data_IF_211072126695
#
_entry.id   IF_211072126695
#
_cell.length_a   1.000
_cell.length_b   1.000
_cell.length_c   1.000
_cell.angle_alpha   90.00
_cell.angle_beta   90.00
_cell.angle_gamma   90.00
#
_symmetry.space_group_name_H-M   'P 1'
#
loop_
_entity.id
_entity.type
_entity.pdbx_description
1 polymer ?
#
# COMPACT_ATOMS: atom_id res chain seq x y z
N UNK A 1 -40.47 33.81 -19.85
CA UNK A 1 -41.54 33.04 -19.99
C UNK A 1 -40.78 31.82 -20.66
N UNK A 2 -41.62 30.88 -19.90
CA UNK A 2 -41.53 29.31 -20.18
C UNK A 2 -40.69 28.36 -20.79
N UNK A 3 -40.06 27.35 -20.76
CA UNK A 3 -40.97 26.11 -20.11
C UNK A 3 -40.24 25.13 -19.83
N UNK A 4 -41.34 24.56 -18.76
CA UNK A 4 -40.96 23.37 -17.92
C UNK A 4 -40.68 22.26 -18.45
N UNK A 5 -39.77 21.05 -17.93
CA UNK A 5 -39.81 19.43 -17.08
C UNK A 5 -40.24 18.59 -18.43
N UNK A 6 -38.89 17.39 -18.32
CA UNK A 6 -39.67 16.56 -18.26
C UNK A 6 -38.22 15.25 -17.85
N UNK A 7 -38.18 14.70 -16.18
CA UNK A 7 -37.65 13.59 -15.87
C UNK A 7 -38.45 12.47 -16.09
N UNK A 8 -37.43 11.29 -16.77
CA UNK A 8 -37.94 9.94 -17.12
C UNK A 8 -37.15 9.39 -16.50
N UNK A 9 -37.73 8.31 -15.66
CA UNK A 9 -37.34 7.13 -15.13
C UNK A 9 -37.03 5.89 -15.86
N UNK A 10 -36.57 5.29 -15.20
CA UNK A 10 -35.47 3.95 -16.12
C UNK A 10 -36.42 2.54 -16.69
N UNK A 11 -36.24 2.39 -17.86
CA UNK A 11 -36.88 0.85 -18.31
C UNK A 11 -36.49 -0.13 -18.05
N UNK A 12 -37.15 -1.04 -16.86
CA UNK A 12 -37.36 -2.22 -16.28
C UNK A 12 -38.03 -3.24 -17.20
N UNK A 13 -36.96 -4.52 -17.61
CA UNK A 13 -38.01 -5.72 -18.49
C UNK A 13 -38.48 -5.90 -17.77
N UNK A 14 -40.08 -6.95 -18.30
CA UNK A 14 -40.73 -8.31 -17.54
C UNK A 14 -39.60 -8.90 -18.06
N UNK A 15 -40.38 -10.03 -17.22
CA UNK A 15 -40.67 -11.56 -16.37
C UNK A 15 -41.17 -12.03 -17.24
N UNK A 16 -40.59 -12.58 -18.03
CA UNK A 16 -41.28 -13.87 -19.47
C UNK A 16 -40.77 -15.50 -19.09
N UNK A 17 -41.46 -15.57 -17.62
CA UNK A 17 -42.00 -16.76 -17.39
C UNK A 17 -43.19 -17.15 -16.69
N UNK A 18 -44.18 -18.38 -16.81
CA UNK A 18 -45.47 -17.98 -16.39
C UNK A 18 -45.46 -19.32 -15.16
N UNK A 19 -45.62 -19.14 -13.96
CA UNK A 19 -46.42 -20.26 -13.22
C UNK A 19 -46.91 -21.33 -13.65
N UNK A 20 -46.79 -22.59 -13.16
CA UNK A 20 -47.71 -23.41 -13.85
C UNK A 20 -48.60 -23.94 -12.60
N UNK A 21 -49.40 -23.75 -12.32
CA UNK A 21 -50.94 -23.97 -11.37
C UNK A 21 -51.66 -25.15 -11.97
N UNK A 22 -51.56 -26.42 -11.61
CA UNK A 22 -53.28 -27.03 -11.37
C UNK A 22 -52.18 -28.85 -11.49
N UNK A 23 -52.93 -29.57 -10.10
CA UNK A 23 -54.39 -30.02 -10.38
C UNK A 23 -54.93 -30.24 -8.87
N UNK A 24 -56.03 -29.77 -9.17
CA UNK A 24 -57.09 -29.77 -7.61
C UNK A 24 -58.21 -31.27 -8.13
N UNK A 25 -58.92 -31.35 -7.05
CA UNK A 25 -60.06 -32.38 -6.79
C UNK A 25 -59.99 -33.56 -6.57
N UNK A 26 -60.42 -34.01 -5.41
CA UNK A 26 -61.90 -33.99 -5.10
C UNK A 26 -62.07 -34.23 -3.54
N UNK A 27 -62.85 -33.47 -3.04
CA UNK A 27 -63.92 -33.38 -1.93
C UNK A 27 -64.31 -34.74 -1.67
N UNK A 28 -64.79 -35.00 -0.19
CA UNK A 28 -66.16 -35.65 0.37
C UNK A 28 -65.95 -35.36 1.99
N UNK A 29 -66.69 -34.54 1.92
CA UNK A 29 -68.07 -34.55 3.50
C UNK A 29 -67.35 -35.61 4.85
N UNK A 30 -67.73 -34.95 5.60
CA UNK A 30 -68.07 -36.30 7.10
C UNK A 30 -67.73 -35.32 7.82
N UNK A 31 -69.12 -35.04 8.62
CA UNK A 31 -69.64 -34.01 9.96
C UNK A 31 -68.92 -35.45 11.15
N UNK A 32 -68.74 -34.43 12.63
CA UNK A 32 -68.90 -34.86 14.42
C UNK A 32 -67.91 -35.87 14.19
N UNK A 33 -66.92 -35.70 15.80
CA UNK A 33 -67.60 -36.07 16.94
C UNK A 33 -66.08 -35.63 17.37
N UNK A 34 -66.23 -35.22 18.94
CA UNK A 34 -65.32 -35.01 20.34
C UNK A 34 -65.29 -36.32 20.49
N UNK A 35 -64.45 -36.94 20.81
CA UNK A 35 -63.58 -37.48 21.36
C UNK A 35 -61.95 -37.66 22.00
N UNK A 36 -62.18 -37.09 23.28
CA UNK A 36 -60.93 -37.51 24.06
C UNK A 36 -60.09 -38.34 24.16
N UNK A 37 -59.06 -38.88 24.76
CA UNK A 37 -57.81 -39.81 25.13
C UNK A 37 -57.06 -39.37 23.76
N UNK A 38 -55.65 -39.21 23.81
CA UNK A 38 -54.67 -39.33 24.77
C UNK A 38 -53.35 -37.77 24.63
N UNK A 39 -52.99 -37.73 25.31
CA UNK A 39 -51.58 -36.70 24.95
C UNK A 39 -50.76 -37.65 25.62
N UNK A 40 -50.09 -38.55 23.79
CA UNK A 40 -48.94 -39.48 24.00
C UNK A 40 -47.91 -38.52 23.83
N UNK A 41 -47.16 -37.87 25.09
CA UNK A 41 -46.01 -37.31 25.79
C UNK A 41 -44.64 -37.87 24.41
N UNK A 42 -44.76 -37.16 23.51
CA UNK A 42 -43.65 -37.63 22.41
C UNK A 42 -42.40 -37.69 22.96
N UNK A 43 -42.12 -38.83 23.60
CA UNK A 43 -40.67 -38.95 24.31
C UNK A 43 -39.79 -38.26 23.53
N UNK A 44 -39.39 -37.75 23.71
CA UNK A 44 -38.05 -37.16 23.18
C UNK A 44 -36.87 -37.98 23.03
N UNK A 45 -36.92 -38.96 22.12
CA UNK A 45 -35.77 -39.66 21.90
C UNK A 45 -34.42 -39.05 22.50
N UNK A 46 -33.81 -38.56 23.15
CA UNK A 46 -32.77 -38.10 24.06
C UNK A 46 -32.02 -39.26 22.30
N UNK A 47 -31.86 -38.69 21.01
CA UNK A 47 -30.65 -39.02 20.69
C UNK A 47 -29.13 -39.11 21.57
N UNK A 48 -29.27 -40.64 21.55
CA UNK A 48 -28.03 -41.09 22.30
C UNK A 48 -26.91 -40.54 21.02
N UNK A 49 -26.19 -39.79 21.08
CA UNK A 49 -24.96 -39.32 20.41
C UNK A 49 -24.51 -40.91 20.38
N UNK A 50 -23.77 -41.02 19.38
CA UNK A 50 -22.70 -42.17 19.13
C UNK A 50 -21.27 -41.78 19.72
N UNK A 51 -21.34 -42.13 21.18
CA UNK A 51 -20.01 -41.57 21.68
C UNK A 51 -18.95 -42.40 21.20
N UNK A 52 -18.12 -41.53 20.57
CA UNK A 52 -16.79 -41.95 19.56
C UNK A 52 -16.30 -43.47 20.51
N UNK A 53 -15.54 -44.13 19.85
CA UNK A 53 -14.88 -45.09 21.06
C UNK A 53 -14.06 -44.46 21.82
N UNK A 54 -13.98 -44.67 23.22
CA UNK A 54 -12.83 -44.15 24.09
C UNK A 54 -11.26 -44.31 23.32
N UNK A 55 -11.26 -45.53 22.61
CA UNK A 55 -9.92 -45.76 22.09
C UNK A 55 -9.41 -44.57 20.80
N UNK A 56 -10.77 -44.19 20.20
CA UNK A 56 -10.32 -43.09 19.34
C UNK A 56 -10.41 -41.57 19.47
N UNK A 57 -10.92 -41.43 20.72
CA UNK A 57 -11.05 -40.32 21.40
C UNK A 57 -10.18 -39.64 22.17
N UNK A 58 -9.14 -40.14 22.36
CA UNK A 58 -7.91 -39.97 23.25
C UNK A 58 -6.53 -39.73 21.88
N UNK A 59 -6.61 -40.79 20.89
CA UNK A 59 -5.65 -39.57 19.77
C UNK A 59 -6.24 -38.67 19.26
N UNK A 60 -7.48 -39.09 18.70
CA UNK A 60 -8.12 -37.37 18.51
C UNK A 60 -8.03 -35.78 19.36
N UNK A 61 -8.22 -36.61 20.77
CA UNK A 61 -7.75 -35.44 21.68
C UNK A 61 -6.29 -34.67 21.48
N UNK A 62 -5.43 -35.75 21.42
CA UNK A 62 -3.93 -35.81 21.39
C UNK A 62 -3.69 -34.85 20.08
N UNK A 63 -3.95 -34.93 19.31
CA UNK A 63 -4.05 -34.25 17.80
C UNK A 63 -4.53 -33.09 17.90
N UNK A 64 -5.58 -32.96 18.32
CA UNK A 64 -6.51 -31.62 18.27
C UNK A 64 -5.38 -30.72 20.14
N UNK A 65 -5.27 -31.27 20.59
CA UNK A 65 -4.16 -30.45 21.58
C UNK A 65 -3.12 -30.15 20.91
N UNK A 66 -2.46 -31.14 20.27
CA UNK A 66 -1.26 -30.56 19.42
C UNK A 66 -1.32 -29.28 18.27
N UNK A 67 -2.56 -29.29 17.85
CA UNK A 67 -3.06 -28.43 16.98
C UNK A 67 -3.37 -27.67 17.47
N UNK A 68 -4.07 -27.24 18.25
CA UNK A 68 -4.74 -26.07 19.79
C UNK A 68 -2.87 -25.23 20.09
N UNK A 69 -2.49 -26.33 20.61
CA UNK A 69 -0.84 -24.86 21.15
C UNK A 69 -0.20 -25.36 20.02
N UNK A 70 0.12 -25.71 18.50
CA UNK A 70 0.75 -25.36 17.49
C UNK A 70 0.26 -23.86 17.34
N UNK A 71 -1.37 -24.01 17.36
CA UNK A 71 -2.20 -22.55 16.77
C UNK A 71 -1.85 -21.41 17.96
N UNK A 72 -1.67 -21.70 19.03
CA UNK A 72 -1.74 -20.64 20.47
C UNK A 72 -0.02 -20.07 20.25
N UNK A 73 0.98 -21.26 20.10
CA UNK A 73 2.34 -20.47 19.62
C UNK A 73 2.46 -19.86 18.75
N UNK A 74 1.42 -20.11 17.47
CA UNK A 74 1.90 -19.23 16.14
C UNK A 74 1.07 -17.95 16.46
N UNK A 75 0.03 -18.14 16.87
CA UNK A 75 -0.66 -16.32 17.54
C UNK A 75 0.65 -15.58 18.75
N UNK A 76 1.17 -16.20 19.18
CA UNK A 76 1.98 -15.61 20.78
C UNK A 76 3.02 -14.99 19.21
N UNK A 77 3.70 -15.87 18.41
CA UNK A 77 4.38 -15.66 17.50
C UNK A 77 4.66 -13.99 16.56
N UNK A 78 3.38 -14.44 16.29
CA UNK A 78 2.47 -13.28 16.02
C UNK A 78 2.47 -12.32 16.34
N UNK A 79 1.93 -11.96 17.29
CA UNK A 79 2.17 -11.03 18.35
C UNK A 79 3.27 -10.58 18.83
N UNK A 80 4.14 -11.29 19.46
CA UNK A 80 5.47 -11.04 19.85
C UNK A 80 6.01 -10.40 18.50
N UNK A 81 5.78 -10.73 17.20
CA UNK A 81 6.86 -10.50 15.77
C UNK A 81 5.76 -9.00 15.38
N UNK A 82 4.63 -8.95 15.69
CA UNK A 82 3.83 -7.52 15.69
C UNK A 82 4.25 -6.21 16.63
N UNK A 83 4.30 -7.10 17.86
CA UNK A 83 5.02 -6.29 19.42
C UNK A 83 6.75 -5.45 18.73
N UNK A 84 7.39 -5.94 18.39
CA UNK A 84 8.53 -6.33 17.66
C UNK A 84 8.57 -5.66 16.84
N UNK A 85 7.76 -5.39 15.36
CA UNK A 85 7.50 -4.66 13.99
C UNK A 85 7.10 -3.16 14.62
N UNK A 86 5.77 -3.31 15.38
CA UNK A 86 5.64 -1.87 16.24
C UNK A 86 6.62 -1.05 16.88
N UNK A 87 7.34 -1.76 17.13
CA UNK A 87 8.74 -1.22 18.55
C UNK A 87 9.45 -0.41 17.33
N UNK A 88 9.91 -1.39 16.00
CA UNK A 88 10.82 -0.84 15.56
C UNK A 88 10.62 0.16 14.54
N UNK A 89 9.30 0.30 14.14
CA UNK A 89 8.38 1.48 13.23
C UNK A 89 8.39 2.63 14.23
N UNK A 90 8.24 2.48 15.33
CA UNK A 90 7.80 3.50 15.88
C UNK A 90 9.44 3.71 16.47
N UNK A 91 10.60 3.42 16.82
CA UNK A 91 11.99 3.88 17.14
C UNK A 91 12.38 4.41 15.95
N UNK A 92 11.89 4.20 14.59
CA UNK A 92 12.70 4.95 13.26
C UNK A 92 11.58 5.98 13.54
N UNK A 93 10.43 6.25 13.45
CA UNK A 93 9.76 7.40 13.32
C UNK A 93 9.86 8.72 14.65
N UNK A 94 9.95 7.84 15.63
CA UNK A 94 10.73 8.66 16.92
C UNK A 94 11.83 9.81 16.96
N UNK A 95 12.95 8.82 16.03
CA UNK A 95 14.19 9.29 15.89
C UNK A 95 13.98 9.93 14.56
N UNK A 96 13.21 10.00 13.82
CA UNK A 96 13.62 10.90 12.68
C UNK A 96 13.64 12.55 12.71
N UNK A 97 14.76 12.90 11.86
CA UNK A 97 14.81 14.67 12.12
C UNK A 97 13.19 14.88 11.41
N UNK A 98 12.88 16.79 11.21
CA UNK A 98 11.99 17.62 10.75
C UNK A 98 11.78 17.36 9.13
N UNK A 99 10.88 17.49 8.57
CA UNK A 99 11.00 17.69 6.71
C UNK A 99 11.59 18.37 6.55
N UNK A 100 12.55 19.45 6.60
CA UNK A 100 12.96 20.13 6.27
C UNK A 100 14.33 20.01 6.19
N UNK A 101 14.81 18.47 6.98
CA UNK A 101 15.93 18.03 7.10
C UNK A 101 16.11 17.07 6.60
N UNK A 102 14.88 16.53 5.91
CA UNK A 102 14.50 15.22 5.08
C UNK A 102 14.74 15.64 3.42
N UNK A 103 14.13 17.02 3.21
CA UNK A 103 14.33 16.94 1.90
C UNK A 103 15.65 17.69 1.31
N UNK A 104 16.56 18.18 2.50
CA UNK A 104 17.64 19.14 2.56
C UNK A 104 18.69 17.89 2.22
N UNK A 105 19.05 17.20 1.06
CA UNK A 105 20.22 15.98 0.86
C UNK A 105 21.13 15.98 0.83
N UNK A 106 21.83 18.29 1.28
CA UNK A 106 23.18 18.50 0.61
C UNK A 106 23.97 17.70 1.66
N UNK A 107 25.06 17.19 1.51
CA UNK A 107 26.27 16.88 2.02
C UNK A 107 27.42 17.73 1.74
N UNK A 108 26.93 18.22 0.25
CA UNK A 108 27.97 19.66 -0.39
C UNK A 108 26.90 20.60 -1.04
N UNK A 109 27.18 22.11 -0.92
CA UNK A 109 26.58 22.77 -2.07
C UNK A 109 26.99 23.21 -3.41
N UNK A 110 26.35 23.87 -3.67
CA UNK A 110 26.10 24.12 -5.36
C UNK A 110 26.83 25.13 -5.79
N UNK A 111 27.84 25.76 -6.73
CA UNK A 111 29.06 26.97 -7.52
C UNK A 111 27.79 27.34 -8.69
N UNK A 112 27.39 28.10 -8.37
CA UNK A 112 26.48 28.99 -9.42
C UNK A 112 27.52 29.95 -10.27
N UNK A 113 27.99 29.52 -11.63
CA UNK A 113 28.42 30.47 -12.16
C UNK A 113 27.46 31.41 -13.23
N UNK A 114 28.18 32.88 -12.53
CA UNK A 114 27.08 34.03 -13.56
C UNK A 114 28.35 34.25 -15.01
N UNK A 115 27.68 35.05 -15.60
CA UNK A 115 28.42 35.73 -16.59
C UNK A 115 28.70 37.05 -16.47
N UNK A 116 28.93 37.97 -17.18
CA UNK A 116 29.69 39.33 -17.18
C UNK A 116 28.47 40.26 -16.86
N UNK A 117 26.95 39.59 -16.86
CA UNK A 117 25.92 40.34 -16.31
C UNK A 117 25.03 40.46 -15.59
N UNK A 118 25.50 38.92 -14.70
CA UNK A 118 24.83 38.64 -13.39
C UNK A 118 23.70 37.40 -13.85
N UNK A 119 23.63 37.04 -14.87
CA UNK A 119 22.89 36.33 -15.37
C UNK A 119 23.60 34.47 -15.00
N UNK A 120 22.61 33.59 -14.54
CA UNK A 120 23.51 32.51 -14.31
C UNK A 120 23.74 31.40 -15.87
N UNK A 121 25.17 31.45 -15.95
CA UNK A 121 24.77 30.26 -17.05
C UNK A 121 25.12 28.83 -16.96
N UNK A 122 25.80 28.44 -16.14
CA UNK A 122 25.98 26.97 -15.38
C UNK A 122 25.88 27.46 -13.64
N UNK A 123 26.20 25.94 -13.23
CA UNK A 123 26.66 25.84 -11.52
C UNK A 123 27.36 24.19 -11.82
N UNK A 124 27.49 24.17 -10.83
CA UNK A 124 28.34 23.15 -10.66
C UNK A 124 28.22 22.65 -9.05
N UNK A 125 27.59 20.91 -9.03
CA UNK A 125 27.14 20.54 -7.63
C UNK A 125 25.33 20.51 -7.87
N UNK A 126 25.26 20.24 -6.11
CA UNK A 126 23.69 20.21 -6.25
C UNK A 126 22.66 21.48 -6.61
N UNK A 127 22.23 21.30 -7.44
CA UNK A 127 21.30 22.41 -7.79
C UNK A 127 20.33 23.11 -6.79
N UNK A 128 20.36 24.17 -6.16
CA UNK A 128 19.32 24.75 -5.30
C UNK A 128 18.23 25.60 -6.47
N UNK A 129 17.64 24.74 -7.01
CA UNK A 129 16.25 25.43 -7.07
C UNK A 129 15.45 24.61 -6.14
N UNK A 130 14.86 26.15 -5.50
CA UNK A 130 14.19 26.14 -4.11
C UNK A 130 12.75 24.48 -3.66
N UNK A 131 12.97 24.59 -2.38
CA UNK A 131 12.46 23.63 -1.86
C UNK A 131 10.89 23.64 -2.80
N UNK A 132 10.80 22.57 -3.75
CA UNK A 132 9.02 22.28 -3.90
C UNK A 132 8.39 21.07 -2.94
N UNK A 133 6.74 21.34 -3.12
CA UNK A 133 6.35 20.79 -1.99
C UNK A 133 5.21 19.98 -3.35
N UNK A 134 4.55 19.10 -2.77
CA UNK A 134 3.46 18.16 -3.44
C UNK A 134 2.04 19.69 -4.31
N UNK A 135 2.24 20.58 -3.25
CA UNK A 135 1.14 21.34 -3.22
C UNK A 135 1.94 22.87 -3.50
N UNK A 136 2.77 22.81 -4.09
CA UNK A 136 3.44 23.84 -4.99
C UNK A 136 4.24 23.91 -6.27
N UNK A 137 4.32 22.33 -6.63
CA UNK A 137 4.26 21.50 -8.00
C UNK A 137 3.11 21.51 -9.50
N UNK A 138 3.57 21.64 -10.43
CA UNK A 138 2.59 21.85 -11.04
C UNK A 138 1.36 20.35 -11.12
N UNK A 139 0.39 20.23 -11.46
CA UNK A 139 -0.73 19.81 -11.02
C UNK A 139 -0.63 18.04 -12.18
N UNK A 140 -0.27 18.68 -13.52
CA UNK A 140 0.38 17.62 -14.26
C UNK A 140 1.93 16.63 -13.49
N UNK A 141 2.77 17.71 -13.51
CA UNK A 141 3.85 16.83 -12.78
C UNK A 141 3.13 15.87 -11.12
N UNK A 142 2.27 16.27 -10.65
CA UNK A 142 2.01 15.44 -10.04
C UNK A 142 1.34 14.42 -9.59
N UNK A 143 0.53 14.70 -10.60
CA UNK A 143 -0.48 13.22 -10.96
C UNK A 143 0.26 12.26 -12.32
N UNK A 144 1.45 12.53 -12.96
CA UNK A 144 2.60 11.94 -13.51
C UNK A 144 3.14 11.08 -12.36
N UNK A 145 4.24 11.50 -11.83
CA UNK A 145 4.56 10.91 -10.73
C UNK A 145 3.58 10.05 -10.21
N UNK A 146 2.36 10.31 -9.49
CA UNK A 146 1.63 9.04 -8.56
C UNK A 146 1.17 8.03 -9.40
N UNK A 147 0.89 8.69 -11.34
CA UNK A 147 0.31 8.10 -12.05
C UNK A 147 1.18 6.73 -12.28
N UNK A 148 2.64 6.97 -12.29
CA UNK A 148 3.61 5.89 -12.77
C UNK A 148 4.20 5.23 -11.77
N UNK A 149 4.59 5.75 -10.68
CA UNK A 149 4.91 5.55 -9.70
C UNK A 149 4.15 4.46 -8.65
N UNK A 150 3.32 4.81 -8.10
CA UNK A 150 2.43 4.78 -7.46
C UNK A 150 0.73 5.06 -7.05
N UNK A 151 -0.23 4.85 -8.35
CA UNK A 151 -1.61 5.01 -9.04
C UNK A 151 -1.97 5.15 -7.75
N UNK A 152 -2.13 4.39 -6.33
CA UNK A 152 -2.83 4.32 -5.25
C UNK A 152 -2.27 4.84 -4.23
N UNK A 153 -0.71 5.37 -4.31
CA UNK A 153 -0.50 6.31 -3.18
C UNK A 153 -0.58 6.55 -1.89
N UNK A 154 -2.04 7.58 -2.14
CA UNK A 154 -3.06 7.99 -1.18
C UNK A 154 -3.83 6.99 -0.08
N UNK A 155 -3.81 5.73 -0.74
CA UNK A 155 -4.74 4.70 -0.59
C UNK A 155 -4.33 3.59 0.62
N UNK A 156 -3.01 3.35 0.94
CA UNK A 156 -2.17 2.44 0.85
C UNK A 156 -1.00 3.04 2.36
N UNK A 157 -0.95 2.55 3.32
CA UNK A 157 0.42 2.84 4.08
C UNK A 157 1.41 2.63 4.18
N UNK A 158 2.60 2.74 3.47
CA UNK A 158 3.60 2.63 3.20
C UNK A 158 3.74 1.34 2.11
N UNK A 159 2.72 0.30 2.20
CA UNK A 159 3.39 -1.03 1.76
C UNK A 159 1.60 -0.84 0.96
N UNK A 160 1.57 -1.36 -0.01
CA UNK A 160 0.24 -1.81 -0.99
C UNK A 160 0.72 -3.33 -1.39
N UNK A 161 0.01 -3.95 -0.50
CA UNK A 161 -0.60 -5.57 -0.63
C UNK A 161 -0.92 -5.91 -2.59
N UNK A 162 -1.71 -5.16 -2.61
CA UNK A 162 -2.39 -5.31 -3.95
C UNK A 162 -1.65 -4.60 -5.15
N UNK A 163 -0.42 -4.13 -4.88
CA UNK A 163 0.90 -3.55 -5.84
C UNK A 163 1.73 -4.83 -5.95
N UNK A 164 1.70 -5.50 -4.59
CA UNK A 164 3.05 -6.59 -4.69
C UNK A 164 2.18 -7.69 -5.06
N UNK A 165 1.04 -7.84 -5.11
CA UNK A 165 0.20 -8.93 -5.20
C UNK A 165 0.05 -9.17 -6.87
N UNK A 166 -0.10 -8.05 -7.68
CA UNK A 166 -0.26 -7.74 -8.69
C UNK A 166 1.47 -7.67 -9.61
N UNK A 167 1.70 -7.27 -8.88
CA UNK A 167 3.48 -7.24 -9.68
C UNK A 167 3.82 -8.67 -9.65
N UNK A 168 3.77 -9.73 -9.02
CA UNK A 168 3.64 -11.20 -8.24
C UNK A 168 2.43 -12.09 -9.68
N UNK A 169 1.68 -11.47 -9.30
CA UNK A 169 0.67 -11.86 -11.05
C UNK A 169 1.16 -11.63 -12.32
N UNK A 170 1.44 -10.25 -12.61
CA UNK A 170 2.18 -10.14 -13.54
C UNK A 170 3.42 -11.11 -14.35
N UNK A 171 4.31 -11.27 -13.13
CA UNK A 171 5.69 -11.72 -13.29
C UNK A 171 5.50 -13.21 -13.83
N UNK A 172 4.19 -14.04 -12.91
CA UNK A 172 4.63 -15.33 -13.16
C UNK A 172 3.77 -15.28 -14.58
N UNK A 173 2.57 -14.48 -14.86
CA UNK A 173 2.15 -15.02 -16.41
C UNK A 173 3.10 -14.59 -17.22
N UNK A 174 4.22 -13.60 -17.38
CA UNK A 174 5.24 -13.43 -18.16
C UNK A 174 5.95 -14.29 -18.23
N UNK A 175 6.07 -15.76 -17.47
CA UNK A 175 7.45 -16.91 -17.00
C UNK A 175 8.22 -16.54 -16.39
N UNK A 176 8.02 -15.56 -15.56
CA UNK A 176 8.95 -14.81 -14.83
C UNK A 176 8.77 -15.15 -12.59
N UNK A 177 10.23 -15.33 -12.53
CA UNK A 177 9.56 -15.80 -10.65
C UNK A 177 8.90 -14.71 -10.20
N UNK A 178 8.43 -14.68 -9.20
CA UNK A 178 7.38 -13.78 -8.24
C UNK A 178 8.18 -12.57 -7.99
N UNK A 179 9.26 -12.79 -7.68
CA UNK A 179 9.94 -11.33 -7.53
C UNK A 179 11.24 -10.87 -8.38
N UNK A 180 10.93 -11.03 -9.68
CA UNK A 180 12.09 -10.91 -10.64
C UNK A 180 10.95 -9.87 -11.61
N UNK A 181 11.39 -8.66 -12.05
CA UNK A 181 10.70 -7.92 -13.57
C UNK A 181 9.59 -7.14 -12.79
N UNK A 182 8.57 -6.89 -12.84
CA UNK A 182 7.63 -5.98 -12.67
C UNK A 182 7.90 -5.15 -10.88
N UNK A 183 8.13 -3.87 -10.36
CA UNK A 183 8.09 -3.88 -9.11
C UNK A 183 6.87 -3.61 -8.47
N UNK A 184 6.64 -4.37 -7.56
CA UNK A 184 5.79 -4.01 -6.56
C UNK A 184 5.58 -3.22 -5.37
N UNK A 185 6.84 -2.06 -5.36
CA UNK A 185 7.16 -1.21 -4.61
C UNK A 185 6.42 0.39 -4.40
N UNK A 186 5.82 1.08 -3.34
CA UNK A 186 5.29 2.02 -3.20
C UNK A 186 6.70 3.67 -3.59
N UNK A 187 5.61 4.54 -3.91
CA UNK A 187 6.74 5.71 -3.86
C UNK A 187 6.88 6.17 -1.55
N UNK A 188 6.45 5.73 -1.22
CA UNK A 188 6.86 5.86 0.22
C UNK A 188 8.09 5.00 0.31
N UNK A 189 8.47 3.31 0.06
CA UNK A 189 9.35 2.72 0.01
C UNK A 189 10.43 2.97 -0.99
N UNK A 190 10.47 4.28 -2.31
CA UNK A 190 11.37 4.56 -2.70
C UNK A 190 11.66 5.60 -2.05
N UNK A 191 11.05 6.83 -1.71
CA UNK A 191 11.52 7.18 -0.35
C UNK A 191 12.08 7.25 0.63
N UNK A 192 11.76 5.40 1.07
CA UNK A 192 13.04 5.06 2.43
C UNK A 192 14.14 4.85 1.64
N UNK A 193 14.27 4.30 0.20
CA UNK A 193 15.77 3.88 -0.38
C UNK A 193 16.47 5.51 -0.57
N UNK A 194 15.83 5.86 -0.81
CA UNK A 194 16.72 7.85 -1.26
C UNK A 194 17.18 8.34 0.19
N UNK A 195 16.45 8.42 1.38
CA UNK A 195 16.55 8.32 2.61
C UNK A 195 18.19 7.52 2.93
N UNK A 196 18.61 6.74 2.41
CA UNK A 196 19.44 5.81 3.09
C UNK A 196 18.99 4.91 4.06
N UNK A 197 17.91 4.50 4.52
CA UNK A 197 17.08 4.49 5.68
C UNK A 197 17.57 5.36 6.82
N UNK A 198 17.83 6.09 6.85
CA UNK A 198 17.74 7.17 7.92
C UNK A 198 19.44 7.35 8.41
N UNK A 199 20.42 6.27 7.79
CA UNK A 199 21.68 6.54 8.14
C UNK A 199 21.91 8.25 6.94
N UNK A 200 22.97 8.66 7.64
CA UNK A 200 23.67 9.33 7.29
C UNK A 200 25.04 9.39 6.96
N UNK A 201 25.23 9.83 5.64
CA UNK A 201 26.90 9.80 4.78
C UNK A 201 27.72 10.03 6.38
N UNK A 202 29.03 9.40 6.37
CA UNK A 202 30.11 9.78 6.92
C UNK A 202 31.26 9.64 6.14
N UNK A 203 32.04 10.81 6.09
CA UNK A 203 33.01 11.33 5.40
C UNK A 203 34.20 10.39 6.18
N UNK A 204 34.27 10.00 7.08
CA UNK A 204 35.52 9.45 7.96
C UNK A 204 35.71 7.97 7.69
N UNK A 205 34.30 7.48 6.95
CA UNK A 205 34.09 6.46 6.22
C UNK A 205 35.41 5.75 5.38
N UNK A 206 36.36 7.12 4.62
CA UNK A 206 36.72 6.89 3.29
C UNK A 206 36.05 6.35 2.56
N UNK A 207 34.72 6.41 2.08
CA UNK A 207 33.83 6.27 1.19
C UNK A 207 33.36 7.61 0.67
N UNK A 208 33.60 7.65 -0.73
CA UNK A 208 33.08 8.93 -1.99
C UNK A 208 31.76 8.58 -1.59
N UNK A 209 30.76 10.14 -1.47
CA UNK A 209 29.29 9.76 -1.63
C UNK A 209 28.58 9.23 -2.41
N UNK A 210 29.18 9.19 -3.75
CA UNK A 210 28.61 8.01 -4.71
C UNK A 210 28.75 6.60 -4.45
N UNK A 211 30.03 6.51 -4.07
CA UNK A 211 30.38 5.21 -3.42
C UNK A 211 28.79 4.60 -2.49
N UNK A 212 28.79 5.49 -1.24
CA UNK A 212 27.66 5.40 -0.34
C UNK A 212 26.58 5.40 -0.52
N UNK A 213 25.86 6.10 -1.84
CA UNK A 213 24.69 6.02 -2.35
C UNK A 213 24.57 4.78 -3.11
N UNK A 214 25.29 4.43 -3.65
CA UNK A 214 25.77 3.16 -4.28
C UNK A 214 25.16 2.04 -3.32
N UNK A 215 26.19 1.83 -2.61
CA UNK A 215 26.05 1.22 -1.55
C UNK A 215 24.51 0.95 -0.71
N UNK A 216 23.88 2.17 -0.27
CA UNK A 216 23.10 2.31 0.70
C UNK A 216 21.51 2.57 0.28
N UNK A 217 21.88 2.33 -1.62
CA UNK A 217 20.43 1.90 -2.58
C UNK A 217 20.32 0.64 -3.29
N UNK A 218 21.29 -0.47 -2.59
CA UNK A 218 21.87 -1.79 -3.09
C UNK A 218 20.18 -2.70 -3.02
N UNK A 219 19.69 -3.41 -3.51
CA UNK A 219 18.91 -4.35 -3.84
C UNK A 219 19.19 -5.43 -2.95
N UNK A 220 18.77 -5.82 -1.75
CA UNK A 220 18.77 -7.39 -0.71
C UNK A 220 17.50 -7.69 -0.54
N UNK A 221 16.93 -8.86 -0.59
CA UNK A 221 15.94 -9.26 0.42
C UNK A 221 15.98 -8.46 2.06
N UNK A 222 16.97 -8.50 3.03
CA UNK A 222 17.17 -7.68 4.15
C UNK A 222 17.00 -6.63 3.88
N UNK A 223 17.71 -6.02 2.99
CA UNK A 223 17.72 -4.35 2.93
C UNK A 223 16.12 -4.11 2.70
N UNK A 224 15.25 -4.81 2.11
CA UNK A 224 13.59 -4.99 1.35
C UNK A 224 13.20 -4.57 2.48
N UNK A 225 13.49 -5.58 3.78
CA UNK A 225 12.48 -5.72 4.85
C UNK A 225 12.87 -4.12 5.83
N UNK A 226 13.87 -3.87 5.53
CA UNK A 226 14.40 -2.91 6.17
C UNK A 226 14.02 -1.66 5.80
N UNK A 227 13.60 -1.73 4.50
CA UNK A 227 13.03 -0.27 3.64
C UNK A 227 11.41 -0.35 4.05
N UNK A 228 10.58 -1.50 3.81
CA UNK A 228 9.37 -1.86 4.47
C UNK A 228 8.90 -1.28 6.07
N UNK A 229 10.22 -1.47 6.95
CA UNK A 229 10.02 -0.75 8.09
C UNK A 229 10.11 0.26 8.29
N UNK A 230 11.02 0.95 7.52
CA UNK A 230 11.22 2.71 7.31
C UNK A 230 10.14 3.48 6.44
N UNK A 231 9.80 2.85 5.60
CA UNK A 231 8.61 3.16 5.36
C UNK A 231 7.51 3.05 5.92
N UNK A 232 6.77 2.43 6.57
CA UNK A 232 6.09 2.60 7.86
C UNK A 232 6.24 3.61 8.62
N UNK A 233 7.51 3.77 8.90
CA UNK A 233 8.08 4.97 10.11
C UNK A 233 7.94 6.59 9.29
N UNK A 234 7.99 6.17 8.47
CA UNK A 234 7.77 7.19 7.77
C UNK A 234 6.56 7.84 7.27
N UNK A 235 5.64 6.84 7.49
CA UNK A 235 3.73 7.16 7.52
C UNK A 235 3.22 7.20 8.73
N UNK A 236 3.81 7.00 9.45
CA UNK A 236 3.94 7.60 10.95
C UNK A 236 4.13 8.33 11.46
N UNK A 237 5.12 9.19 10.93
CA UNK A 237 5.72 10.47 11.20
C UNK A 237 5.17 11.78 10.41
N UNK A 238 4.99 11.65 8.69
CA UNK A 238 4.96 12.46 7.53
C UNK A 238 3.50 11.75 7.24
N UNK A 239 2.88 12.98 6.67
CA UNK A 239 1.32 13.19 5.94
C UNK A 239 1.95 12.42 4.80
N UNK A 240 1.01 12.11 3.83
CA UNK A 240 1.39 11.55 2.50
C UNK A 240 1.76 13.30 1.44
N UNK A 241 1.59 14.07 1.91
CA UNK A 241 2.20 15.33 1.03
C UNK A 241 3.39 15.89 1.71
N UNK A 242 3.69 15.15 2.83
CA UNK A 242 5.26 15.46 3.28
C UNK A 242 6.20 14.76 2.35
N UNK A 243 5.30 13.06 2.47
CA UNK A 243 6.64 11.73 2.18
C UNK A 243 6.75 12.10 0.28
N UNK A 244 5.56 12.61 -0.29
CA UNK A 244 5.75 12.86 -1.94
C UNK A 244 6.81 14.29 -2.28
N UNK A 245 6.62 15.27 -1.15
CA UNK A 245 7.44 16.51 -0.78
C UNK A 245 8.58 16.01 -1.08
N UNK A 246 8.98 14.91 0.15
CA UNK A 246 10.38 14.35 0.35
C UNK A 246 10.80 13.91 -1.45
N UNK A 247 10.25 13.12 -1.70
CA UNK A 247 10.21 12.45 -2.86
C UNK A 247 11.18 13.46 -4.03
N UNK A 248 9.74 14.25 -4.39
CA UNK A 248 9.99 15.64 -5.17
C UNK A 248 11.71 16.36 -5.84
N UNK A 249 12.10 15.90 -3.97
CA UNK A 249 13.59 16.94 -3.89
C UNK A 249 14.66 16.11 -3.95
N UNK A 250 14.21 14.88 -3.96
CA UNK A 250 15.58 13.69 -3.37
C UNK A 250 15.74 12.91 -4.55
N UNK A 251 14.79 12.50 -6.06
CA UNK A 251 14.73 12.19 -6.64
C UNK A 251 15.96 12.21 -7.64
N UNK A 252 16.69 11.37 -8.38
CA UNK A 252 17.46 12.04 -9.19
C UNK A 252 16.88 11.29 -10.54
N UNK A 253 17.18 12.62 -11.59
CA UNK A 253 15.98 12.56 -12.35
C UNK A 253 17.59 12.69 -13.75
N UNK A 254 18.46 12.39 -13.64
CA UNK A 254 19.72 12.31 -14.46
C UNK A 254 20.10 13.52 -14.47
N UNK A 255 21.40 13.48 -15.36
CA UNK A 255 22.39 14.40 -15.64
C UNK A 255 22.88 15.88 -14.27
N UNK A 256 22.53 14.97 -13.50
CA UNK A 256 23.13 15.66 -12.23
C UNK A 256 22.05 16.51 -11.22
N UNK A 257 20.87 16.47 -11.69
CA UNK A 257 19.85 16.52 -11.38
C UNK A 257 19.38 15.96 -10.35
N UNK A 258 19.39 16.27 -8.89
CA UNK A 258 18.72 15.71 -7.93
C UNK A 258 17.41 16.70 -7.47
N UNK A 259 16.04 16.21 -7.33
CA UNK A 259 14.53 16.98 -7.33
C UNK A 259 14.08 17.15 -8.61
N UNK A 260 12.76 17.14 -8.76
CA UNK A 260 12.06 17.69 -9.74
C UNK A 260 12.03 19.36 -10.45
N UNK A 261 12.85 20.08 -9.55
CA UNK A 261 12.81 21.67 -9.40
C UNK A 261 14.00 21.69 -10.21
N UNK A 262 14.93 21.26 -9.50
CA UNK A 262 16.33 21.10 -10.57
C UNK A 262 16.73 20.55 -11.81
N UNK A 263 15.50 19.48 -11.72
CA UNK A 263 15.33 18.87 -12.93
C UNK A 263 14.98 19.50 -14.30
N UNK A 264 12.95 20.20 -13.84
CA UNK A 264 12.48 21.04 -14.68
C UNK A 264 13.41 22.01 -15.19
N UNK A 265 14.04 22.93 -14.29
CA UNK A 265 15.63 24.04 -14.90
C UNK A 265 15.90 23.30 -15.49
N UNK A 266 16.58 22.38 -15.25
CA UNK A 266 17.56 21.84 -16.23
C UNK A 266 17.01 21.11 -17.80
N UNK A 267 16.27 20.96 -17.95
CA UNK A 267 15.31 20.28 -18.85
C UNK A 267 14.58 21.32 -19.91
N UNK A 268 14.06 21.84 -19.22
CA UNK A 268 13.11 23.36 -19.78
C UNK A 268 12.99 23.88 -19.59
N UNK A 269 13.99 24.80 -18.41
CA UNK A 269 14.30 26.15 -18.45
C UNK A 269 13.05 26.88 -17.57
N UNK A 270 12.25 26.40 -17.02
CA UNK A 270 11.34 26.93 -15.98
C UNK A 270 10.85 25.90 -15.19
N UNK A 271 10.59 26.42 -13.89
CA UNK A 271 10.41 26.01 -12.34
C UNK A 271 8.80 24.77 -12.57
N UNK A 272 9.17 23.71 -11.94
CA UNK A 272 8.41 22.58 -11.30
C UNK A 272 6.93 23.19 -11.46
N UNK A 273 6.83 24.05 -11.11
CA UNK A 273 5.17 24.60 -11.28
C UNK A 273 4.75 24.67 -12.24
N UNK A 274 5.32 25.15 -13.58
CA UNK A 274 5.24 25.68 -14.78
C UNK A 274 4.82 23.86 -15.38
N UNK A 275 5.28 22.81 -15.53
CA UNK A 275 5.62 21.73 -15.78
C UNK A 275 4.13 21.20 -16.45
N UNK A 276 4.26 21.05 -18.24
CA UNK A 276 3.07 20.62 -18.78
C UNK A 276 2.88 19.36 -18.88
N UNK A 277 1.60 18.30 -19.40
CA UNK A 277 1.44 16.99 -19.61
C UNK A 277 2.33 16.17 -20.50
N UNK A 278 3.01 17.48 -21.82
CA UNK A 278 3.81 17.39 -22.44
C UNK A 278 5.08 16.96 -22.51
N UNK A 279 5.90 17.65 -21.21
CA UNK A 279 7.10 17.56 -20.66
C UNK A 279 7.14 16.72 -19.50
#
# INVERSE_FOLDING_TARGET
MSNKGSRRPPLVADRRYPASKKARKSTKTGKTAAKSRTTTRRRRTRSSGRKLPWIFALPLALVRWVFRLGLRLGLVAVLLGGIALGGAVFYYASSMPPLTAMVDGRAKGSVTLLDRYGDTFAWRGQQFAGLVTADTVSEDLRNAVIATEDKRFYRHFGLSPRGIASAIRINLSEGRSALSGHGGSTLTQQTAKLLCLGVPYDPDTGMSEAEYEADCRRGSLVRKAKEAIYALALEAKFSKNEILTIYLNRAYLGSGAYGFEAASQRYFGHSASQITAGE
#
